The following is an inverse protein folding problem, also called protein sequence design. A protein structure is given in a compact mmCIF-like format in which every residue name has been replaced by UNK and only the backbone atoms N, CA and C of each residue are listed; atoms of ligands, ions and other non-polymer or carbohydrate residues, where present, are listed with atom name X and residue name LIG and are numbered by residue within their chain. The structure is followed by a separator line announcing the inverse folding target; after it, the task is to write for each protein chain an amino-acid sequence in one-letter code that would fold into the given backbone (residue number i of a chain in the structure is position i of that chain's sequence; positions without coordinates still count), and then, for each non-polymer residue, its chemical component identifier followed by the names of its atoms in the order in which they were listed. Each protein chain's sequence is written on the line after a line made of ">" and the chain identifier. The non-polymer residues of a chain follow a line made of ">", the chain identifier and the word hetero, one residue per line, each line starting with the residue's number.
data_IF_185526020462
#
_entry.id   IF_185526020462
#
_cell.length_a   1.000
_cell.length_b   1.000
_cell.length_c   1.000
_cell.angle_alpha   90.00
_cell.angle_beta   90.00
_cell.angle_gamma   90.00
#
_symmetry.space_group_name_H-M   'P 1'
#
loop_
_entity.id
_entity.type
_entity.pdbx_description
1 polymer ?
#
# COMPACT_ATOMS: atom_id res chain seq x y z
N UNK A 1 -27.60 -12.31 20.07
CA UNK A 1 -28.88 -11.23 20.59
C UNK A 1 -28.10 -9.86 20.77
N UNK A 2 -27.94 -9.34 19.59
CA UNK A 2 -27.62 -7.67 19.91
C UNK A 2 -28.91 -7.16 20.59
N UNK A 3 -28.39 -6.81 21.24
CA UNK A 3 -29.28 -5.40 22.30
C UNK A 3 -29.12 -3.91 21.77
N UNK A 4 -30.35 -3.67 21.20
CA UNK A 4 -30.14 -2.45 20.63
C UNK A 4 -29.80 -1.25 21.70
N UNK A 5 -29.18 -0.46 21.53
CA UNK A 5 -28.53 0.43 22.38
C UNK A 5 -29.85 1.87 22.98
N UNK A 6 -30.15 2.06 24.46
CA UNK A 6 -31.29 2.59 24.31
C UNK A 6 -30.81 3.96 25.28
N UNK A 7 -31.26 5.19 24.74
CA UNK A 7 -30.91 6.53 25.18
C UNK A 7 -32.21 6.62 26.57
N UNK A 8 -32.21 6.96 27.66
CA UNK A 8 -32.91 7.24 28.56
C UNK A 8 -32.55 8.49 29.19
N UNK A 9 -32.81 9.79 29.37
CA UNK A 9 -33.50 10.67 30.21
C UNK A 9 -34.34 11.08 31.16
N UNK A 10 -33.99 11.77 32.74
CA UNK A 10 -35.19 12.01 33.42
C UNK A 10 -35.11 13.38 34.08
N UNK A 11 -34.30 14.26 32.85
CA UNK A 11 -34.41 15.99 32.87
C UNK A 11 -35.83 16.24 32.41
N UNK A 12 -36.10 17.49 33.26
CA UNK A 12 -35.46 17.88 33.93
C UNK A 12 -35.52 17.97 35.70
N UNK A 13 -36.49 17.18 36.04
CA UNK A 13 -37.41 16.77 37.42
C UNK A 13 -37.09 16.00 38.21
N UNK A 14 -36.88 14.95 37.35
CA UNK A 14 -36.33 13.23 37.55
C UNK A 14 -38.14 12.26 38.07
N UNK A 15 -39.10 12.98 37.45
CA UNK A 15 -40.42 12.02 37.91
C UNK A 15 -40.57 11.12 37.13
N UNK A 16 -40.04 10.96 35.85
CA UNK A 16 -40.24 10.13 34.47
C UNK A 16 -39.18 9.77 34.23
N UNK A 17 -38.98 8.31 33.81
CA UNK A 17 -38.31 8.20 33.10
C UNK A 17 -38.12 8.09 31.44
N UNK A 18 -37.66 9.15 30.52
CA UNK A 18 -38.08 8.74 28.66
C UNK A 18 -36.80 8.20 28.74
N UNK A 19 -37.23 6.91 27.44
CA UNK A 19 -36.21 6.25 26.55
C UNK A 19 -36.58 5.62 25.65
N UNK A 20 -35.58 5.81 24.78
CA UNK A 20 -35.53 5.09 23.30
C UNK A 20 -34.36 4.52 22.74
N UNK A 21 -35.07 3.30 21.94
CA UNK A 21 -34.14 2.77 21.46
C UNK A 21 -33.88 2.92 19.81
N UNK A 22 -31.95 2.92 20.30
CA UNK A 22 -31.70 3.56 19.20
C UNK A 22 -31.80 2.28 18.03
N UNK A 23 -32.32 2.24 16.86
CA UNK A 23 -32.02 1.69 15.78
C UNK A 23 -30.55 2.50 15.20
N UNK A 24 -29.64 1.25 15.07
CA UNK A 24 -28.21 1.90 14.60
C UNK A 24 -27.98 0.85 13.61
N UNK A 25 -28.43 1.29 11.99
CA UNK A 25 -28.23 0.26 11.05
C UNK A 25 -27.03 1.07 10.53
N UNK A 26 -26.19 1.17 11.13
CA UNK A 26 -24.76 1.84 10.44
C UNK A 26 -23.88 0.86 9.75
N UNK A 27 -23.28 1.04 8.59
CA UNK A 27 -22.39 0.46 8.09
C UNK A 27 -21.32 1.16 8.05
N UNK A 28 -20.06 0.67 8.61
CA UNK A 28 -18.95 1.54 8.60
C UNK A 28 -17.75 0.45 7.52
N UNK A 29 -16.97 1.07 7.01
CA UNK A 29 -15.52 0.68 6.11
C UNK A 29 -14.81 0.84 7.03
N UNK A 30 -13.83 -0.45 7.02
CA UNK A 30 -12.47 -1.12 8.13
C UNK A 30 -11.58 -1.28 6.96
N UNK A 31 -10.44 -0.33 7.19
CA UNK A 31 -9.24 -0.50 6.07
C UNK A 31 -8.40 -1.38 6.81
N UNK A 32 -7.88 -2.14 6.18
CA UNK A 32 -6.70 -2.56 6.78
C UNK A 32 -5.57 -2.53 8.00
N UNK A 33 -4.82 -2.98 8.38
CA UNK A 33 -3.76 -2.37 9.41
C UNK A 33 -2.92 -2.06 8.72
N UNK A 34 -1.51 -0.86 8.19
CA UNK A 34 -0.92 -1.52 7.46
C UNK A 34 0.09 -2.15 7.95
N UNK A 35 0.92 -2.85 7.16
CA UNK A 35 1.93 -4.14 7.58
C UNK A 35 3.43 -3.28 8.22
N UNK A 36 3.88 -3.65 9.67
CA UNK A 36 4.45 -3.04 10.12
C UNK A 36 6.29 -2.93 10.18
N UNK A 37 6.33 -4.06 8.99
CA UNK A 37 7.86 -5.26 8.44
C UNK A 37 7.99 -3.82 7.17
N UNK A 38 8.96 -3.24 7.09
CA UNK A 38 9.55 -2.99 5.90
C UNK A 38 9.49 -3.14 4.44
N UNK A 39 8.12 -3.55 4.18
CA UNK A 39 7.85 -4.13 2.30
C UNK A 39 8.48 -3.09 1.43
N UNK A 40 9.56 -3.05 0.85
CA UNK A 40 9.91 -2.29 -0.62
C UNK A 40 8.96 -2.35 -1.80
N UNK A 41 8.26 -1.21 -2.17
CA UNK A 41 7.66 -1.66 -2.86
C UNK A 41 7.90 -2.41 -4.49
N UNK A 42 7.16 -2.83 -4.92
CA UNK A 42 7.38 -3.91 -6.10
C UNK A 42 8.04 -3.20 -6.95
N UNK A 43 9.04 -3.78 -7.48
CA UNK A 43 9.48 -3.18 -9.06
C UNK A 43 9.32 -4.16 -10.08
N UNK A 44 8.67 -3.39 -11.35
CA UNK A 44 8.49 -4.33 -12.06
C UNK A 44 9.51 -4.97 -13.13
N UNK A 45 9.91 -6.24 -13.16
CA UNK A 45 10.36 -6.80 -13.93
C UNK A 45 9.41 -6.61 -15.33
N UNK A 46 9.91 -6.10 -16.48
CA UNK A 46 9.29 -5.78 -17.60
C UNK A 46 9.27 -6.78 -18.39
N UNK A 47 8.50 -8.38 -17.89
CA UNK A 47 8.18 -9.15 -18.39
C UNK A 47 7.15 -10.49 -18.63
N UNK A 48 6.04 -9.47 -18.77
CA UNK A 48 4.63 -10.36 -18.31
C UNK A 48 3.98 -9.46 -19.82
N UNK A 49 4.27 -9.38 -21.30
CA UNK A 49 3.64 -9.14 -22.68
C UNK A 49 4.08 -10.16 -23.47
N UNK A 50 3.50 -10.90 -23.74
CA UNK A 50 3.88 -11.33 -25.45
C UNK A 50 3.83 -10.76 -26.55
N UNK A 51 4.79 -10.94 -27.42
CA UNK A 51 5.61 -11.09 -28.96
C UNK A 51 4.38 -9.44 -29.31
N UNK A 52 5.53 -8.41 -29.27
CA UNK A 52 5.55 -7.16 -30.06
C UNK A 52 6.85 -6.90 -30.69
N UNK A 53 7.42 -6.72 -31.15
CA UNK A 53 8.46 -6.31 -31.80
C UNK A 53 9.06 -4.63 -31.32
N UNK A 54 10.27 -4.45 -30.30
CA UNK A 54 10.89 -3.02 -30.60
C UNK A 54 12.38 -3.53 -30.14
N UNK A 55 13.12 -3.50 -30.75
CA UNK A 55 14.74 -3.68 -30.75
C UNK A 55 14.84 -1.99 -31.55
N UNK A 56 15.69 -1.36 -30.74
CA UNK A 56 16.84 -0.30 -30.78
C UNK A 56 16.66 0.28 -29.53
N UNK A 57 17.71 0.62 -28.57
CA UNK A 57 19.35 0.53 -28.65
C UNK A 57 19.92 0.43 -27.51
N UNK A 58 21.07 -0.45 -27.29
CA UNK A 58 22.45 -0.01 -27.53
C UNK A 58 22.75 0.92 -26.31
N UNK A 59 23.94 0.62 -25.56
CA UNK A 59 24.61 1.42 -24.51
C UNK A 59 24.38 2.86 -23.99
N UNK A 60 24.60 2.15 -22.75
CA UNK A 60 25.98 2.83 -21.84
C UNK A 60 25.70 2.00 -20.04
N UNK A 61 26.93 1.52 -20.31
CA UNK A 61 27.53 1.44 -18.41
C UNK A 61 28.35 2.35 -17.97
N UNK A 62 27.70 2.88 -17.01
CA UNK A 62 28.44 3.99 -16.47
C UNK A 62 27.95 3.85 -15.01
N UNK A 63 28.96 3.80 -13.63
CA UNK A 63 29.84 3.46 -13.79
C UNK A 63 29.71 3.18 -12.04
N UNK A 64 30.55 2.49 -11.18
CA UNK A 64 30.70 1.93 -9.50
C UNK A 64 31.53 2.89 -9.15
N UNK A 65 30.70 3.87 -8.23
CA UNK A 65 31.79 4.59 -7.20
C UNK A 65 31.16 4.59 -5.77
N UNK A 66 31.96 4.01 -5.00
CA UNK A 66 32.29 3.94 -3.98
C UNK A 66 31.99 5.14 -2.89
N UNK A 67 30.94 4.53 -1.78
CA UNK A 67 30.14 5.43 -0.52
C UNK A 67 31.46 6.22 0.01
N UNK A 68 30.80 7.53 0.93
CA UNK A 68 31.54 8.41 1.33
C UNK A 68 30.94 8.40 2.63
N UNK A 69 31.00 8.65 4.12
CA UNK A 69 30.64 8.50 4.97
C UNK A 69 30.20 10.07 5.59
N UNK A 70 28.51 9.96 6.07
CA UNK A 70 28.03 11.30 6.47
C UNK A 70 26.59 10.88 6.69
N UNK A 71 26.07 9.97 5.50
CA UNK A 71 24.42 10.59 5.46
C UNK A 71 23.28 9.37 6.62
N UNK A 72 22.52 10.12 7.29
CA UNK A 72 22.04 9.42 8.75
C UNK A 72 21.13 8.05 8.04
N UNK A 73 21.52 7.23 9.14
CA UNK A 73 20.53 5.68 9.30
C UNK A 73 19.56 5.61 9.32
N UNK A 74 18.62 5.45 8.07
CA UNK A 74 16.81 5.13 8.17
C UNK A 74 16.31 4.37 7.43
N UNK A 75 17.65 3.62 6.09
CA UNK A 75 16.75 2.92 5.72
C UNK A 75 17.20 1.27 5.16
N UNK A 76 17.10 0.38 5.47
CA UNK A 76 18.01 -0.89 5.11
C UNK A 76 17.43 -1.92 3.94
N UNK A 77 17.85 -2.08 2.67
CA UNK A 77 17.21 -3.20 2.27
C UNK A 77 17.79 -4.49 1.92
N UNK A 78 16.90 -4.84 2.77
CA UNK A 78 17.49 -6.78 3.00
C UNK A 78 17.37 -7.55 2.05
N UNK A 79 17.16 -7.17 0.32
CA UNK A 79 17.62 -8.38 -0.93
C UNK A 79 18.94 -7.91 -0.71
N UNK A 80 19.33 -7.24 -0.33
CA UNK A 80 20.73 -7.04 -0.80
C UNK A 80 21.92 -7.60 0.13
N UNK A 81 21.64 -8.14 1.25
CA UNK A 81 22.84 -8.67 2.16
C UNK A 81 23.36 -9.92 1.78
N UNK A 82 22.42 -10.90 0.92
CA UNK A 82 22.96 -12.22 1.00
C UNK A 82 24.31 -12.22 -0.08
N UNK A 83 24.14 -11.02 -0.90
CA UNK A 83 25.81 -11.41 -1.44
C UNK A 83 26.71 -10.62 -1.88
N UNK A 84 27.19 -9.80 -0.51
CA UNK A 84 28.21 -8.95 -0.23
C UNK A 84 28.83 -7.85 -1.10
N UNK A 85 27.58 -7.35 -1.61
CA UNK A 85 28.76 -5.92 -2.20
C UNK A 85 27.15 -4.42 -1.96
N UNK A 86 27.58 -4.31 -1.32
CA UNK A 86 27.95 -2.58 -1.58
C UNK A 86 26.33 -1.34 -0.93
N UNK A 87 26.55 -1.25 -0.22
CA UNK A 87 25.33 0.02 0.18
C UNK A 87 24.94 0.79 -1.47
N UNK A 88 23.91 0.66 -1.74
CA UNK A 88 23.51 1.59 -3.12
C UNK A 88 22.27 2.59 -2.80
N UNK A 89 22.52 3.86 -2.66
CA UNK A 89 21.30 4.61 -2.55
C UNK A 89 20.25 5.06 -3.58
N UNK A 90 19.59 5.01 -3.91
CA UNK A 90 18.65 5.23 -5.31
C UNK A 90 17.71 6.26 -5.48
N UNK A 91 18.82 7.35 -5.39
CA UNK A 91 17.54 8.89 -6.14
C UNK A 91 17.26 8.55 -7.28
N UNK A 92 15.79 8.39 -7.07
CA UNK A 92 15.09 8.44 -8.61
C UNK A 92 14.93 9.71 -8.76
N UNK A 93 16.12 10.52 -9.87
CA UNK A 93 16.43 11.50 -10.31
C UNK A 93 16.60 11.07 -11.51
N UNK A 94 15.23 11.10 -12.47
CA UNK A 94 15.44 10.55 -13.91
C UNK A 94 13.99 10.08 -14.32
N UNK A 95 13.44 10.55 -14.85
CA UNK A 95 12.28 10.04 -15.52
C UNK A 95 12.49 8.94 -16.35
N UNK A 96 12.43 7.58 -15.90
CA UNK A 96 12.44 5.97 -16.61
C UNK A 96 11.17 5.74 -15.73
N UNK A 97 10.07 5.39 -16.76
CA UNK A 97 8.54 5.23 -16.49
C UNK A 97 8.63 3.75 -15.91
N UNK A 98 9.24 3.38 -14.77
CA UNK A 98 8.94 2.27 -14.69
C UNK A 98 7.32 2.23 -13.57
N UNK A 99 6.68 1.93 -14.31
CA UNK A 99 5.26 1.38 -14.22
C UNK A 99 4.91 0.89 -12.70
N UNK A 100 4.84 1.22 -11.80
CA UNK A 100 4.66 0.23 -10.68
C UNK A 100 3.19 -0.62 -10.22
N UNK A 101 3.54 -1.77 -10.02
CA UNK A 101 2.17 -2.42 -9.99
C UNK A 101 1.99 -3.16 -8.78
N UNK A 102 1.32 -2.49 -7.52
CA UNK A 102 0.74 -3.33 -6.20
C UNK A 102 0.12 -4.31 -6.89
N UNK A 103 0.72 -5.80 -6.29
CA UNK A 103 0.25 -7.08 -6.91
C UNK A 103 -0.34 -8.01 -5.54
N UNK A 104 -1.64 -8.21 -5.82
CA UNK A 104 -1.48 -9.05 -4.41
C UNK A 104 -1.26 -10.62 -4.19
N UNK A 105 -0.41 -11.19 -5.96
CA UNK A 105 0.54 -11.87 -5.85
C UNK A 105 1.68 -11.91 -5.81
N UNK A 106 1.91 -10.92 -5.98
CA UNK A 106 3.30 -10.67 -5.13
C UNK A 106 3.61 -10.37 -3.48
N UNK A 107 2.59 -10.62 -3.10
CA UNK A 107 2.94 -10.67 -1.48
C UNK A 107 3.11 -11.52 -1.09
N UNK A 108 3.96 -11.51 0.39
CA UNK A 108 5.11 -12.50 1.05
C UNK A 108 4.24 -13.15 2.00
N UNK A 109 2.76 -12.24 2.56
CA UNK A 109 2.50 -12.88 4.01
C UNK A 109 1.71 -14.14 3.50
N UNK A 110 2.06 -15.01 4.76
CA UNK A 110 1.42 -16.78 5.40
C UNK A 110 -0.12 -16.22 5.11
N UNK A 111 -0.98 -15.44 5.68
CA UNK A 111 -2.45 -15.62 5.28
C UNK A 111 -2.95 -14.07 5.06
N UNK A 112 -4.18 -14.33 4.48
CA UNK A 112 -5.16 -13.27 4.00
C UNK A 112 -4.47 -12.03 4.22
N UNK A 113 -4.72 -12.22 5.97
CA UNK A 113 -4.48 -10.48 6.83
C UNK A 113 -3.13 -9.72 6.96
N UNK A 114 -2.32 -10.76 6.43
CA UNK A 114 -0.88 -10.73 6.33
C UNK A 114 -0.34 -9.69 4.79
N UNK A 115 -1.24 -10.59 4.19
CA UNK A 115 -0.91 -10.37 2.25
C UNK A 115 -1.92 -8.73 2.53
N UNK A 116 -3.14 -8.57 2.91
CA UNK A 116 -3.84 -7.25 2.58
C UNK A 116 -3.10 -6.00 3.85
N UNK A 117 -2.17 -6.78 4.67
CA UNK A 117 -1.86 -5.55 5.37
C UNK A 117 -0.63 -4.89 4.95
N UNK A 118 0.16 -5.94 3.84
CA UNK A 118 1.08 -5.53 2.85
C UNK A 118 0.77 -4.70 1.57
N UNK A 119 -0.33 -5.14 1.42
CA UNK A 119 -0.98 -4.26 0.58
C UNK A 119 -1.41 -2.69 0.78
N UNK A 120 -2.07 -2.88 1.91
CA UNK A 120 -1.94 -1.34 2.82
C UNK A 120 -0.89 -0.86 2.96
N UNK A 121 0.21 -1.54 3.35
CA UNK A 121 1.02 -0.51 3.56
C UNK A 121 1.67 -0.08 1.91
N UNK A 122 1.88 -0.70 1.20
CA UNK A 122 2.51 -0.40 -0.20
C UNK A 122 1.83 0.66 -0.79
N UNK A 123 0.10 0.97 -0.62
CA UNK A 123 -0.41 1.91 -1.23
C UNK A 123 0.00 2.98 -0.39
N UNK A 124 0.10 3.19 1.03
CA UNK A 124 0.58 4.16 1.37
C UNK A 124 1.98 4.78 1.28
N UNK A 125 2.67 3.97 1.12
CA UNK A 125 4.09 4.09 1.26
C UNK A 125 4.55 4.81 -0.61
N UNK A 126 3.39 4.55 -1.48
CA UNK A 126 3.31 4.40 -2.50
C UNK A 126 3.14 6.16 -2.81
N UNK A 127 1.90 6.27 -2.04
CA UNK A 127 1.19 7.79 -1.78
C UNK A 127 1.95 8.59 -1.31
N UNK A 128 3.08 8.67 -0.19
CA UNK A 128 4.05 9.00 0.48
C UNK A 128 4.84 9.44 -0.58
N UNK A 129 5.49 8.35 -1.13
CA UNK A 129 6.40 8.86 -2.19
C UNK A 129 6.24 9.63 -3.40
N UNK A 130 4.55 9.87 -3.70
CA UNK A 130 4.06 10.71 -4.94
C UNK A 130 4.03 9.93 -6.17
N UNK A 131 4.57 8.69 -6.29
CA UNK A 131 4.57 8.07 -7.32
C UNK A 131 3.73 7.46 -7.85
N UNK A 132 2.98 7.38 -9.38
CA UNK A 132 2.13 6.69 -9.97
C UNK A 132 2.23 5.10 -10.06
N UNK A 133 1.14 4.60 -9.21
CA UNK A 133 1.18 3.18 -9.11
C UNK A 133 -0.37 2.19 -9.60
N UNK A 134 -0.40 1.27 -9.91
CA UNK A 134 -1.43 0.39 -10.37
C UNK A 134 -1.60 -0.77 -9.20
N UNK A 135 -2.64 -1.13 -9.37
CA UNK A 135 -3.04 -1.71 -7.90
C UNK A 135 -4.13 -3.17 -8.62
N UNK A 136 -3.62 -4.22 -8.45
CA UNK A 136 -4.19 -5.33 -8.55
C UNK A 136 -5.02 -6.39 -7.37
N UNK A 137 -6.27 -7.08 -7.31
CA UNK A 137 -6.70 -7.52 -5.90
C UNK A 137 -7.67 -8.82 -6.46
N UNK A 138 -7.58 -10.17 -6.51
CA UNK A 138 -8.53 -10.93 -6.77
C UNK A 138 -9.07 -10.93 -7.66
N UNK A 139 -8.36 -10.48 -9.05
CA UNK A 139 -9.77 -9.98 -10.68
C UNK A 139 -9.75 -8.50 -10.53
N UNK A 140 -9.56 -7.73 -9.42
CA UNK A 140 -9.66 -6.17 -9.37
C UNK A 140 -8.48 -5.84 -10.33
N UNK A 141 -8.77 -4.93 -11.44
CA UNK A 141 -7.52 -4.01 -11.36
C UNK A 141 -8.00 -3.01 -11.74
N UNK A 142 -6.94 -2.20 -10.79
CA UNK A 142 -7.33 -0.30 -10.93
C UNK A 142 -5.78 0.05 -11.72
N UNK A 143 -6.37 0.93 -12.70
CA UNK A 143 -4.72 1.54 -13.51
C UNK A 143 -4.14 2.61 -12.56
N UNK A 144 -2.65 2.41 -13.58
CA UNK A 144 -1.98 2.97 -12.53
C UNK A 144 -2.15 4.86 -12.65
N UNK A 145 -2.68 5.35 -11.59
CA UNK A 145 -2.68 6.75 -10.83
C UNK A 145 -1.98 6.81 -9.24
N UNK A 146 -2.39 8.41 -9.17
CA UNK A 146 -1.96 8.87 -8.61
C UNK A 146 -3.00 9.71 -7.33
N UNK A 147 -2.19 10.10 -5.84
CA UNK A 147 -3.25 10.99 -5.40
C UNK A 147 -4.82 10.10 -4.07
N UNK A 148 -4.98 11.40 -3.69
CA UNK A 148 -5.98 11.09 -2.49
C UNK A 148 -7.03 10.22 -3.03
N UNK A 149 -7.49 10.69 -3.66
CA UNK A 149 -8.52 9.34 -4.71
C UNK A 149 -8.48 8.21 -5.14
N UNK A 150 -7.51 7.95 -5.40
CA UNK A 150 -7.22 6.91 -5.85
C UNK A 150 -6.29 5.85 -4.90
N UNK A 151 -5.48 6.55 -3.50
CA UNK A 151 -5.09 5.76 -2.49
C UNK A 151 -6.80 5.47 -1.94
N UNK A 152 -7.53 5.84 -1.52
CA UNK A 152 -8.74 6.02 -0.72
C UNK A 152 -9.67 4.80 -1.77
N UNK A 153 -9.59 5.04 -3.61
CA UNK A 153 -10.12 3.28 -3.83
C UNK A 153 -9.30 2.77 -3.78
N UNK A 154 -8.04 2.21 -3.61
CA UNK A 154 -7.32 1.42 -3.78
C UNK A 154 -7.64 0.35 -1.73
N UNK A 155 -7.26 1.26 -0.91
CA UNK A 155 -7.87 1.22 0.43
C UNK A 155 -9.30 0.47 0.41
N UNK A 156 -10.28 1.03 -0.29
CA UNK A 156 -11.58 0.55 0.12
C UNK A 156 -11.97 -1.03 -0.92
N UNK A 157 -11.10 -0.91 -1.81
CA UNK A 157 -11.13 -2.42 -2.56
C UNK A 157 -10.60 -3.68 -1.29
N UNK A 158 -9.26 -3.21 -0.52
CA UNK A 158 -8.79 -3.95 0.19
C UNK A 158 -9.94 -4.38 1.02
N UNK A 159 -10.87 -3.69 1.66
CA UNK A 159 -11.70 -3.73 2.89
C UNK A 159 -12.79 -4.13 2.70
N UNK A 160 -12.79 -4.61 1.16
CA UNK A 160 -14.46 -5.24 0.56
C UNK A 160 -13.62 -6.68 0.02
N UNK A 161 -12.05 -6.91 0.03
CA UNK A 161 -12.03 -8.19 0.01
C UNK A 161 -11.99 -9.27 0.64
#
# INVERSE_FOLDING_TARGET
>A
MTSNPVISSCFPFGLFRAWHRLNLDMKTLVYPRPSVQDCPLPENDSGHGEQGSRQKGQDDFYGLQDYQHGDGVRHIHWRALAKGQGLFIRQYTGAQNSEIWLDYEQTMGADQEERLSQMCRWVLDAEKAGVEYGFRLAGLIIEPNRGDDHSKQCLKALALA
#
